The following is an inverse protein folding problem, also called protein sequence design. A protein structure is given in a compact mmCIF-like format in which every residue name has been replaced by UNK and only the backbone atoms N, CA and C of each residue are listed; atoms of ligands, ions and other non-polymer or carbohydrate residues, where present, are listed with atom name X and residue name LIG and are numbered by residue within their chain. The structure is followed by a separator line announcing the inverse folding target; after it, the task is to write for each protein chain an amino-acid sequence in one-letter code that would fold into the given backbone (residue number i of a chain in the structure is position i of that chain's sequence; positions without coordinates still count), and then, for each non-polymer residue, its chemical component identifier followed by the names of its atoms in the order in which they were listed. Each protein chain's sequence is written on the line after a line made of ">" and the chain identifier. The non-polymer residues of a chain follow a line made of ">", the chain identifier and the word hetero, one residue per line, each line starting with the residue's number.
data_IF_541026222623
#
_entry.id   IF_541026222623
#
_cell.length_a   1.000
_cell.length_b   1.000
_cell.length_c   1.000
_cell.angle_alpha   90.00
_cell.angle_beta   90.00
_cell.angle_gamma   90.00
#
_symmetry.space_group_name_H-M   'P 1'
#
loop_
_entity.id
_entity.type
_entity.pdbx_description
1 polymer ?
#
# COMPACT_ATOMS: atom_id res chain seq x y z
N UNK A 1 -11.40 -21.38 23.31
CA UNK A 1 -10.60 -21.88 22.50
C UNK A 1 -10.44 -21.49 20.88
N UNK A 2 -9.84 -20.71 19.97
CA UNK A 2 -10.38 -20.92 18.67
C UNK A 2 -11.02 -22.14 17.82
N UNK A 3 -11.95 -21.58 16.64
CA UNK A 3 -12.31 -22.45 16.33
C UNK A 3 -11.37 -23.40 15.40
N UNK A 4 -11.58 -24.90 15.22
CA UNK A 4 -10.48 -25.09 14.26
C UNK A 4 -11.01 -25.26 13.18
N UNK A 5 -10.71 -24.49 11.30
CA UNK A 5 -11.12 -25.16 10.45
C UNK A 5 -10.74 -26.62 10.24
N UNK A 6 -11.11 -27.06 8.98
CA UNK A 6 -10.79 -27.85 8.37
C UNK A 6 -9.35 -28.07 7.57
N UNK A 7 -8.79 -26.63 7.30
CA UNK A 7 -7.26 -26.42 7.59
C UNK A 7 -7.28 -25.34 8.40
N UNK A 8 -6.03 -24.38 8.69
CA UNK A 8 -4.72 -24.16 9.76
C UNK A 8 -5.39 -22.51 9.28
N UNK A 9 -6.62 -21.84 8.75
CA UNK A 9 -6.93 -20.89 8.26
C UNK A 9 -8.57 -20.50 7.78
N UNK A 10 -8.84 -19.51 7.98
CA UNK A 10 -10.37 -19.12 7.46
C UNK A 10 -10.42 -19.48 5.88
N UNK A 11 -9.38 -19.02 4.98
CA UNK A 11 -9.17 -18.94 3.89
C UNK A 11 -8.47 -18.47 3.23
N UNK A 12 -7.52 -18.99 2.00
CA UNK A 12 -6.61 -18.49 0.83
C UNK A 12 -7.17 -17.95 0.17
N UNK A 13 -6.00 -16.98 -0.88
CA UNK A 13 -5.96 -16.04 -1.60
C UNK A 13 -4.87 -16.48 -2.97
N UNK A 14 -5.26 -16.73 -4.00
CA UNK A 14 -4.25 -16.90 -5.18
C UNK A 14 -3.94 -15.23 -5.76
N UNK A 15 -3.07 -14.99 -5.24
CA UNK A 15 -2.30 -13.54 -5.54
C UNK A 15 -1.73 -13.42 -6.79
N UNK A 16 -2.07 -12.63 -7.91
CA UNK A 16 -1.43 -13.01 -8.99
C UNK A 16 -0.95 -12.04 -9.44
N UNK A 17 0.46 -11.50 -10.33
CA UNK A 17 0.71 -10.45 -10.92
C UNK A 17 -0.21 -10.25 -12.65
N UNK A 18 -0.80 -9.13 -12.01
CA UNK A 18 -1.25 -8.85 -13.41
C UNK A 18 -0.84 -7.80 -14.12
N UNK A 19 0.07 -7.87 -14.41
CA UNK A 19 1.17 -7.22 -15.58
C UNK A 19 1.45 -8.50 -16.46
N UNK A 20 2.06 -9.58 -15.58
CA UNK A 20 2.44 -11.40 -16.15
C UNK A 20 1.46 -11.91 -16.55
N UNK A 21 0.20 -11.89 -16.49
CA UNK A 21 -0.96 -12.28 -16.84
C UNK A 21 -1.30 -11.28 -18.29
N UNK A 22 -0.92 -10.15 -17.86
CA UNK A 22 -1.80 -9.95 -19.24
C UNK A 22 -0.41 -10.18 -20.76
N UNK A 23 0.98 -10.75 -19.81
CA UNK A 23 1.73 -11.21 -21.36
C UNK A 23 1.66 -12.11 -21.74
N UNK A 24 0.29 -13.24 -20.64
CA UNK A 24 -0.30 -14.51 -21.08
C UNK A 24 0.96 -15.67 -19.78
N UNK A 25 1.69 -14.86 -19.01
CA UNK A 25 2.29 -16.06 -17.72
C UNK A 25 0.75 -15.96 -16.55
N UNK A 26 1.00 -17.24 -16.09
CA UNK A 26 -0.02 -17.41 -14.86
C UNK A 26 0.99 -17.15 -13.89
N UNK A 27 1.48 -16.26 -13.36
CA UNK A 27 2.23 -15.84 -12.11
C UNK A 27 2.00 -15.40 -10.70
N UNK A 28 1.52 -16.29 -9.97
CA UNK A 28 0.87 -15.82 -8.75
C UNK A 28 1.23 -17.17 -7.66
N UNK A 29 0.81 -16.83 -6.29
CA UNK A 29 0.70 -17.47 -4.94
C UNK A 29 -0.16 -17.74 -4.30
N UNK A 30 -0.64 -18.61 -3.43
CA UNK A 30 -1.69 -19.31 -2.54
C UNK A 30 -1.33 -18.21 -1.07
N UNK A 31 -1.99 -17.53 -0.26
CA UNK A 31 -1.45 -16.94 0.57
C UNK A 31 -2.93 -16.84 1.47
N UNK A 32 -1.99 -17.69 2.93
CA UNK A 32 -3.30 -17.90 3.83
C UNK A 32 -3.73 -16.62 4.76
N UNK A 33 -4.69 -16.60 4.87
CA UNK A 33 -4.95 -14.96 5.46
C UNK A 33 -5.74 -15.73 7.41
N UNK A 34 -5.27 -15.04 8.29
CA UNK A 34 -4.87 -14.25 8.32
C UNK A 34 -2.70 -14.38 8.23
N UNK A 35 -2.63 -13.46 7.63
CA UNK A 35 -0.77 -13.72 7.30
C UNK A 35 -0.26 -12.03 8.07
N UNK A 36 0.77 -11.95 7.62
CA UNK A 36 2.16 -11.13 8.05
C UNK A 36 2.78 -10.39 7.13
N UNK A 37 2.75 -8.94 7.18
CA UNK A 37 3.31 -8.22 6.39
C UNK A 37 4.53 -8.53 5.46
N UNK A 38 5.21 -9.27 6.84
CA UNK A 38 6.71 -9.92 5.99
C UNK A 38 6.39 -10.60 5.22
N UNK A 39 5.54 -11.86 5.24
CA UNK A 39 5.49 -13.25 4.32
C UNK A 39 4.60 -12.33 3.36
N UNK A 40 3.79 -11.71 3.37
CA UNK A 40 3.11 -10.76 2.24
C UNK A 40 4.10 -10.53 1.27
N UNK A 41 5.28 -9.28 1.71
CA UNK A 41 6.08 -8.67 0.97
C UNK A 41 7.11 -9.95 0.79
N UNK A 42 7.28 -10.89 0.74
CA UNK A 42 8.22 -11.82 0.62
C UNK A 42 7.03 -12.62 -1.09
N UNK A 43 5.59 -13.38 -0.85
CA UNK A 43 5.24 -13.42 -1.59
C UNK A 43 5.29 -12.31 -3.31
N UNK A 44 5.56 -10.89 -2.53
CA UNK A 44 5.04 -10.12 -3.88
C UNK A 44 6.58 -10.28 -4.40
N UNK A 45 7.88 -10.07 -3.42
CA UNK A 45 9.01 -10.58 -4.02
C UNK A 45 8.73 -11.89 -5.34
N UNK A 46 8.69 -12.60 -4.45
CA UNK A 46 8.34 -14.18 -5.43
C UNK A 46 7.28 -14.09 -6.73
N UNK A 47 6.55 -13.60 -6.81
CA UNK A 47 5.69 -13.55 -8.21
C UNK A 47 6.27 -12.12 -8.39
N UNK A 48 7.11 -11.25 -8.43
CA UNK A 48 7.83 -10.71 -9.18
C UNK A 48 6.72 -8.98 -9.04
N UNK A 49 6.00 -8.41 -8.63
CA UNK A 49 5.92 -7.22 -7.97
C UNK A 49 6.93 -6.51 -7.78
N UNK A 50 7.08 -5.35 -8.36
CA UNK A 50 7.91 -4.56 -8.04
C UNK A 50 9.15 -4.83 -8.93
N UNK A 51 9.20 -6.10 -9.67
CA UNK A 51 10.43 -5.87 -10.72
C UNK A 51 10.10 -5.11 -11.69
N UNK A 52 10.78 -5.53 -12.94
CA UNK A 52 10.85 -4.69 -13.85
C UNK A 52 10.54 -5.35 -15.29
N UNK A 53 9.79 -5.00 -16.51
CA UNK A 53 9.35 -5.97 -18.17
C UNK A 53 10.72 -5.91 -19.00
N UNK A 54 10.76 -6.06 -19.76
CA UNK A 54 12.38 -6.24 -20.92
C UNK A 54 12.02 -4.97 -21.42
N UNK A 55 11.46 -3.96 -21.50
CA UNK A 55 10.91 -2.74 -21.46
C UNK A 55 11.42 -1.42 -20.32
N UNK A 56 11.45 -1.91 -18.96
CA UNK A 56 12.06 -1.39 -17.79
C UNK A 56 10.63 -0.94 -17.39
N UNK A 57 9.54 -1.27 -18.08
CA UNK A 57 8.31 -0.82 -17.04
C UNK A 57 8.09 -1.65 -15.85
N UNK A 58 7.62 -1.03 -14.26
CA UNK A 58 7.50 -2.13 -12.82
C UNK A 58 6.12 -2.82 -13.47
N UNK A 59 6.48 -3.89 -12.77
CA UNK A 59 5.13 -4.60 -12.24
C UNK A 59 4.32 -4.20 -10.95
N UNK A 60 3.50 -3.38 -10.74
CA UNK A 60 3.25 -2.77 -9.91
C UNK A 60 1.81 -3.40 -9.50
N UNK A 61 0.89 -3.75 -10.12
CA UNK A 61 -0.38 -4.54 -10.00
C UNK A 61 -0.81 -5.86 -9.75
N UNK A 62 -1.55 -6.57 -9.03
CA UNK A 62 -1.89 -7.33 -8.45
C UNK A 62 -3.41 -7.71 -8.80
N UNK A 63 -4.02 -8.86 -8.53
CA UNK A 63 -5.33 -9.14 -8.49
C UNK A 63 -5.37 -10.70 -7.45
N UNK A 64 -6.53 -10.91 -7.21
CA UNK A 64 -6.71 -12.31 -6.76
C UNK A 64 -7.91 -12.91 -7.81
N UNK A 65 -7.05 -13.85 -8.40
CA UNK A 65 -7.52 -14.65 -9.16
C UNK A 65 -8.52 -16.13 -8.77
N UNK A 66 -8.52 -16.93 -7.22
CA UNK A 66 -8.83 -17.97 -6.90
C UNK A 66 -8.45 -17.65 -4.91
N UNK A 67 -9.61 -18.37 -4.68
CA UNK A 67 -9.81 -18.36 -3.40
C UNK A 67 -9.84 -20.07 -3.24
N UNK A 68 -9.67 -20.32 -1.96
CA UNK A 68 -9.98 -21.38 -1.08
C UNK A 68 -10.32 -21.22 0.23
N UNK A 69 -11.58 -21.26 0.69
CA UNK A 69 -12.49 -20.77 1.45
C UNK A 69 -13.09 -21.55 2.20
N UNK A 70 -12.66 -21.70 3.51
CA UNK A 70 -13.26 -22.82 4.24
C UNK A 70 -14.28 -22.35 5.81
N UNK A 71 -15.03 -21.11 5.17
CA UNK A 71 -16.11 -20.75 5.89
C UNK A 71 -17.60 -20.67 5.08
N UNK A 72 -18.41 -21.21 5.29
CA UNK A 72 -19.42 -21.22 4.76
C UNK A 72 -20.23 -20.11 4.23
N UNK A 73 -20.91 -20.03 2.78
CA UNK A 73 -21.27 -18.80 2.67
C UNK A 73 -20.33 -17.58 2.31
N UNK A 74 -19.07 -17.62 2.62
CA UNK A 74 -18.12 -16.22 2.67
C UNK A 74 -17.13 -16.31 0.93
N UNK A 75 -17.07 -17.61 0.38
CA UNK A 75 -16.59 -17.51 -0.79
C UNK A 75 -17.07 -16.90 -1.61
N UNK A 76 -18.77 -16.34 -1.72
CA UNK A 76 -19.39 -15.71 -2.67
C UNK A 76 -19.50 -14.25 -2.85
N UNK A 77 -18.73 -14.09 -1.58
CA UNK A 77 -18.67 -12.59 -1.06
C UNK A 77 -17.00 -11.58 -1.08
N UNK A 78 -16.38 -12.62 -1.60
CA UNK A 78 -14.80 -12.81 -2.23
C UNK A 78 -14.49 -12.02 -3.66
N UNK A 79 -14.30 -10.97 -3.42
CA UNK A 79 -13.68 -10.19 -5.31
C UNK A 79 -12.20 -10.74 -5.45
N UNK A 80 -11.97 -10.17 -6.93
CA UNK A 80 -10.83 -10.11 -7.63
C UNK A 80 -10.02 -9.19 -7.02
N UNK A 81 -10.56 -7.74 -6.42
CA UNK A 81 -9.45 -6.43 -6.01
C UNK A 81 -10.24 -6.35 -4.48
N UNK A 82 -10.33 -7.28 -4.29
CA UNK A 82 -10.37 -7.03 -2.26
C UNK A 82 -8.93 -6.27 -1.72
N UNK A 83 -9.31 -5.60 -0.83
CA UNK A 83 -8.26 -4.87 -0.16
C UNK A 83 -7.84 -6.13 0.92
N UNK A 84 -6.42 -6.54 0.70
CA UNK A 84 -5.41 -6.90 1.63
C UNK A 84 -5.66 -7.18 3.13
N UNK A 85 -5.62 -5.67 3.54
CA UNK A 85 -5.93 -5.19 5.07
C UNK A 85 -6.97 -5.54 5.55
N UNK A 86 -7.99 -5.26 4.66
CA UNK A 86 -9.37 -5.73 4.73
C UNK A 86 -9.45 -7.51 4.83
N UNK A 87 -9.04 -7.91 4.10
CA UNK A 87 -9.11 -9.56 3.72
C UNK A 87 -8.34 -10.21 5.49
N UNK A 88 -7.22 -9.63 5.31
CA UNK A 88 -6.34 -9.92 6.74
C UNK A 88 -7.30 -9.47 8.54
N UNK A 89 -7.76 -8.45 8.40
CA UNK A 89 -8.24 -7.97 9.25
C UNK A 89 -10.01 -8.98 9.36
N UNK A 90 -10.80 -9.12 8.54
CA UNK A 90 -11.89 -10.26 8.52
C UNK A 90 -11.31 -11.58 9.15
N UNK A 91 -9.98 -12.35 8.31
CA UNK A 91 -9.42 -13.52 8.60
C UNK A 91 -8.89 -13.25 10.57
N UNK A 92 -8.16 -12.45 10.41
CA UNK A 92 -8.05 -12.25 11.85
C UNK A 92 -9.31 -12.37 13.09
N UNK A 93 -10.29 -11.48 13.07
CA UNK A 93 -11.43 -11.62 13.16
C UNK A 93 -12.39 -13.24 13.42
N UNK A 94 -11.85 -13.70 12.77
CA UNK A 94 -12.37 -15.27 12.08
C UNK A 94 -11.43 -16.00 12.71
N UNK A 95 -10.55 -15.79 12.83
CA UNK A 95 -9.67 -16.65 13.76
C UNK A 95 -10.00 -16.53 15.18
N UNK A 96 -10.35 -15.55 16.12
CA UNK A 96 -10.31 -15.14 17.31
C UNK A 96 -11.79 -15.60 17.72
N UNK A 97 -12.60 -16.21 16.81
CA UNK A 97 -13.69 -16.51 17.77
C UNK A 97 -13.75 -17.69 18.54
N UNK A 98 -14.40 -18.39 19.00
CA UNK A 98 -14.72 -19.98 19.74
C UNK A 98 -15.28 -20.48 19.06
N UNK A 99 -15.40 -22.10 19.16
CA UNK A 99 -16.51 -22.60 18.67
C UNK A 99 -18.19 -22.10 18.92
N UNK A 100 -18.19 -21.80 19.69
CA UNK A 100 -19.92 -20.87 20.26
C UNK A 100 -19.92 -19.79 19.39
N UNK A 101 -19.18 -18.67 19.23
CA UNK A 101 -19.38 -17.26 18.47
C UNK A 101 -19.43 -17.97 16.98
N UNK A 102 -18.38 -18.56 16.45
CA UNK A 102 -18.18 -19.42 15.14
C UNK A 102 -19.65 -19.71 14.77
N UNK A 103 -20.60 -21.12 15.28
CA UNK A 103 -21.47 -21.22 14.97
C UNK A 103 -22.62 -19.94 15.09
N UNK A 104 -22.22 -18.98 16.01
CA UNK A 104 -23.54 -18.16 16.17
C UNK A 104 -23.29 -17.11 14.84
N UNK A 105 -21.91 -16.99 14.09
CA UNK A 105 -21.85 -16.39 13.26
C UNK A 105 -22.08 -16.53 11.98
N UNK A 106 -21.75 -17.83 11.55
CA UNK A 106 -22.08 -18.98 10.65
C UNK A 106 -23.95 -18.55 10.50
N UNK A 107 -24.66 -19.14 11.60
CA UNK A 107 -26.07 -18.98 11.83
C UNK A 107 -26.91 -17.87 11.00
N UNK A 108 -26.12 -16.20 11.80
CA UNK A 108 -26.26 -15.01 11.65
C UNK A 108 -25.88 -14.66 10.02
N UNK A 109 -24.80 -15.42 9.67
CA UNK A 109 -24.44 -14.94 7.99
C UNK A 109 -25.50 -15.50 6.99
N UNK A 110 -26.30 -16.79 7.38
CA UNK A 110 -27.31 -17.24 6.73
C UNK A 110 -29.13 -16.03 6.53
N UNK A 111 -29.10 -15.28 7.70
CA UNK A 111 -30.16 -14.78 7.59
C UNK A 111 -30.16 -12.97 7.73
N UNK A 112 -28.17 -12.56 8.12
CA UNK A 112 -28.20 -11.36 8.09
C UNK A 112 -28.56 -10.60 6.88
N UNK A 113 -28.87 -9.19 6.57
CA UNK A 113 -28.73 -8.23 5.43
C UNK A 113 -27.67 -7.37 5.05
N UNK A 114 -26.41 -8.12 6.40
CA UNK A 114 -25.61 -7.35 6.66
C UNK A 114 -24.29 -8.36 5.98
N UNK A 115 -24.42 -8.78 4.94
CA UNK A 115 -23.08 -9.69 4.07
C UNK A 115 -23.08 -9.10 2.42
N UNK A 116 -23.42 -8.21 2.62
CA UNK A 116 -23.14 -7.44 0.89
C UNK A 116 -22.11 -7.38 0.39
N UNK A 117 -20.62 -6.81 1.71
CA UNK A 117 -19.66 -6.42 1.26
C UNK A 117 -18.32 -7.87 2.44
N UNK A 118 -17.48 -7.37 2.12
CA UNK A 118 -16.31 -7.50 3.54
C UNK A 118 -16.51 -7.01 4.88
N UNK A 119 -16.88 -5.66 4.52
CA UNK A 119 -16.57 -4.44 5.70
C UNK A 119 -18.22 -4.87 6.18
N UNK A 120 -19.23 -5.25 5.50
CA UNK A 120 -20.22 -5.99 6.32
C UNK A 120 -20.35 -7.43 7.21
N UNK A 121 -19.31 -8.04 6.67
CA UNK A 121 -19.16 -9.27 7.38
C UNK A 121 -18.06 -8.91 8.22
N UNK A 122 -17.28 -8.11 8.45
CA UNK A 122 -16.45 -7.76 9.38
C UNK A 122 -17.63 -7.11 10.49
N UNK A 123 -18.41 -6.25 9.87
CA UNK A 123 -19.16 -6.25 11.20
C UNK A 123 -20.07 -6.62 11.96
N UNK A 124 -20.92 -7.61 10.92
CA UNK A 124 -21.02 -8.59 11.00
C UNK A 124 -20.25 -9.38 12.24
N UNK A 125 -19.56 -9.77 12.58
CA UNK A 125 -18.75 -10.34 13.83
C UNK A 125 -18.96 -9.79 14.96
N UNK A 126 -19.28 -8.32 14.74
CA UNK A 126 -19.23 -7.31 16.18
C UNK A 126 -20.13 -7.12 16.59
N UNK A 127 -21.70 -7.50 15.87
CA UNK A 127 -22.84 -7.49 15.99
C UNK A 127 -23.62 -8.93 16.50
N UNK A 128 -22.64 -9.92 16.41
CA UNK A 128 -23.72 -11.38 16.76
C UNK A 128 -24.53 -11.41 18.08
N UNK A 129 -24.53 -10.46 18.86
CA UNK A 129 -25.59 -10.28 20.23
C UNK A 129 -26.76 -9.28 19.38
N UNK A 130 -26.97 -9.14 18.19
CA UNK A 130 -28.13 -9.05 17.67
C UNK A 130 -28.79 -10.01 16.77
N UNK A 131 -27.84 -11.37 17.04
CA UNK A 131 -28.71 -12.55 16.89
C UNK A 131 -28.98 -13.19 18.09
N UNK A 132 -30.05 -14.12 17.94
CA UNK A 132 -30.36 -15.06 18.89
C UNK A 132 -30.19 -16.22 17.82
N UNK A 133 -29.20 -16.89 18.66
CA UNK A 133 -29.59 -18.55 18.45
C UNK A 133 -30.04 -19.71 19.44
N UNK A 134 -30.67 -20.73 18.95
CA UNK A 134 -30.72 -21.94 19.56
C UNK A 134 -30.87 -23.06 19.14
N UNK A 135 -28.85 -23.61 19.51
CA UNK A 135 -28.72 -24.86 19.00
C UNK A 135 -29.11 -25.62 19.16
N UNK A 136 -29.51 -26.99 18.19
CA UNK A 136 -30.23 -28.10 18.10
C UNK A 136 -31.79 -27.95 18.07
N UNK A 137 -32.52 -26.88 17.87
CA UNK A 137 -33.34 -26.32 17.47
C UNK A 137 -33.70 -26.42 15.91
N UNK A 138 -33.93 -27.60 15.40
CA UNK A 138 -34.18 -27.69 13.72
C UNK A 138 -35.74 -27.89 13.03
N UNK A 139 -36.59 -28.00 14.40
CA UNK A 139 -37.76 -27.98 13.67
C UNK A 139 -38.65 -26.94 14.02
N UNK A 140 -39.89 -26.73 13.79
CA UNK A 140 -40.96 -26.25 14.43
C UNK A 140 -41.14 -26.83 15.47
N UNK A 141 -41.45 -28.25 15.38
CA UNK A 141 -41.79 -28.89 16.61
C UNK A 141 -40.75 -28.51 18.25
N UNK A 142 -39.41 -28.67 17.57
CA UNK A 142 -38.09 -28.20 18.66
C UNK A 142 -38.54 -26.69 19.03
N UNK A 143 -38.70 -26.29 18.32
CA UNK A 143 -39.25 -24.39 18.34
C UNK A 143 -40.17 -24.55 19.22
N UNK A 144 -41.29 -25.14 18.71
CA UNK A 144 -42.70 -24.94 20.01
C UNK A 144 -41.79 -25.82 21.06
N UNK A 145 -41.55 -27.02 21.87
CA UNK A 145 -41.10 -27.46 22.68
C UNK A 145 -39.66 -26.31 23.22
N UNK A 146 -39.47 -25.85 22.71
CA UNK A 146 -38.58 -24.92 23.40
C UNK A 146 -39.37 -23.97 24.29
N UNK A 147 -39.95 -23.09 23.61
CA UNK A 147 -40.95 -21.70 23.92
C UNK A 147 -41.63 -22.09 24.83
N UNK A 148 -42.22 -23.02 24.48
CA UNK A 148 -43.42 -24.04 26.16
C UNK A 148 -42.51 -24.43 27.32
N UNK A 149 -42.04 -25.51 26.99
CA UNK A 149 -41.12 -26.47 28.09
C UNK A 149 -39.64 -25.74 28.79
N UNK A 150 -38.73 -25.09 27.91
CA UNK A 150 -37.68 -24.72 28.09
C UNK A 150 -37.91 -23.02 28.51
N UNK A 151 -38.70 -22.42 27.96
CA UNK A 151 -38.22 -21.23 28.17
C UNK A 151 -40.11 -20.81 29.00
N UNK A 152 -40.33 -21.66 29.26
CA UNK A 152 -41.72 -21.40 29.99
C UNK A 152 -42.77 -20.49 29.67
N UNK A 153 -42.88 -20.30 28.39
CA UNK A 153 -43.79 -19.14 28.04
C UNK A 153 -45.53 -19.26 27.97
N UNK A 154 -45.62 -20.65 28.15
CA UNK A 154 -47.30 -21.10 28.00
C UNK A 154 -46.96 -22.29 29.76
N UNK A 155 -47.62 -22.01 30.44
CA UNK A 155 -48.01 -22.80 31.72
C UNK A 155 -48.97 -23.71 30.84
N UNK A 156 -48.42 -24.95 31.18
CA UNK A 156 -49.16 -26.38 30.37
C UNK A 156 -49.02 -27.30 31.69
N UNK A 157 -50.42 -27.32 32.11
CA UNK A 157 -50.62 -28.55 32.74
C UNK A 157 -50.27 -30.11 33.13
N UNK A 158 -49.59 -30.89 33.29
CA UNK A 158 -48.84 -32.25 32.76
C UNK A 158 -49.94 -33.08 32.32
N UNK A 159 -51.11 -32.91 32.54
CA UNK A 159 -52.36 -33.69 31.86
C UNK A 159 -52.65 -33.42 30.78
N UNK A 160 -52.43 -32.24 30.33
CA UNK A 160 -52.03 -31.67 28.76
C UNK A 160 -51.58 -31.59 28.19
N UNK A 161 -50.21 -32.14 28.45
CA UNK A 161 -48.76 -32.09 28.07
C UNK A 161 -48.77 -32.50 26.44
N UNK A 162 -49.37 -34.07 26.18
CA UNK A 162 -49.86 -34.91 25.69
C UNK A 162 -50.58 -34.31 24.11
N UNK A 163 -51.15 -33.42 24.52
CA UNK A 163 -52.31 -32.40 23.49
C UNK A 163 -51.88 -31.38 23.19
N UNK A 164 -50.86 -30.86 23.38
CA UNK A 164 -49.87 -29.70 22.88
C UNK A 164 -49.42 -30.36 21.27
N UNK A 165 -50.17 -28.98 20.04
CA UNK A 165 -49.74 -29.60 18.72
C UNK A 165 -48.39 -28.13 19.00
N UNK A 166 -47.18 -28.92 19.51
CA UNK A 166 -45.64 -28.33 19.53
C UNK A 166 -45.20 -27.63 18.26
N UNK A 167 -45.80 -28.31 16.97
CA UNK A 167 -45.26 -27.91 15.69
C UNK A 167 -46.45 -26.67 15.12
N UNK A 168 -47.56 -26.89 15.29
CA UNK A 168 -48.35 -25.45 15.23
C UNK A 168 -48.01 -24.35 16.23
N UNK A 169 -47.61 -24.58 17.04
CA UNK A 169 -47.09 -23.07 18.06
C UNK A 169 -45.61 -22.67 17.61
N UNK A 170 -44.60 -23.54 17.54
CA UNK A 170 -43.64 -23.48 16.65
C UNK A 170 -43.27 -22.68 15.54
N UNK A 171 -44.25 -23.16 14.25
CA UNK A 171 -44.38 -22.29 13.22
C UNK A 171 -44.78 -21.02 13.21
N UNK A 172 -46.07 -20.69 14.01
CA UNK A 172 -46.78 -19.55 14.47
C UNK A 172 -45.28 -18.50 15.00
N UNK A 173 -44.80 -18.84 16.41
CA UNK A 173 -43.58 -18.25 16.79
C UNK A 173 -42.70 -18.08 15.37
N UNK A 174 -41.65 -18.86 14.77
CA UNK A 174 -40.68 -18.74 13.29
C UNK A 174 -41.56 -17.60 12.80
N UNK A 175 -42.65 -17.70 12.12
CA UNK A 175 -43.22 -16.51 11.46
C UNK A 175 -43.86 -15.66 12.19
N UNK A 176 -43.36 -15.36 13.14
CA UNK A 176 -44.11 -13.89 14.19
C UNK A 176 -42.53 -13.12 14.37
N UNK A 177 -41.90 -14.19 14.26
CA UNK A 177 -40.12 -13.65 14.37
C UNK A 177 -39.19 -13.29 13.48
N UNK A 178 -40.03 -13.94 12.60
CA UNK A 178 -39.32 -13.57 11.01
C UNK A 178 -37.74 -14.76 11.35
N UNK A 179 -38.05 -15.87 12.18
CA UNK A 179 -36.54 -16.81 12.35
C UNK A 179 -36.66 -17.58 11.34
N UNK A 180 -35.53 -18.32 11.12
CA UNK A 180 -35.03 -19.08 10.20
C UNK A 180 -34.18 -20.05 10.85
N UNK A 181 -34.70 -21.30 10.20
CA UNK A 181 -34.19 -22.61 10.68
C UNK A 181 -32.45 -23.19 9.95
N UNK A 182 -31.50 -22.72 10.24
CA UNK A 182 -30.12 -23.26 9.56
C UNK A 182 -29.23 -24.57 10.06
N UNK A 183 -28.38 -24.76 9.48
CA UNK A 183 -27.50 -25.95 10.06
C UNK A 183 -27.00 -26.08 11.23
N UNK A 184 -27.14 -24.89 11.97
CA UNK A 184 -26.43 -24.41 13.46
C UNK A 184 -27.92 -24.06 14.58
N UNK A 185 -29.19 -24.57 14.34
CA UNK A 185 -30.08 -23.84 15.10
C UNK A 185 -31.12 -22.89 14.53
N UNK A 186 -31.95 -22.86 14.96
CA UNK A 186 -33.07 -21.60 14.68
C UNK A 186 -32.34 -20.36 15.12
N UNK A 187 -32.18 -19.92 14.44
CA UNK A 187 -31.55 -18.29 14.55
C UNK A 187 -32.93 -17.21 14.37
N UNK A 188 -32.46 -16.20 14.67
CA UNK A 188 -33.52 -14.67 14.36
C UNK A 188 -32.59 -13.76 15.01
N UNK A 189 -33.33 -12.28 14.08
CA UNK A 189 -32.84 -10.86 14.62
C UNK A 189 -33.89 -10.41 15.48
N UNK A 190 -32.80 -9.77 16.40
CA UNK A 190 -33.73 -9.11 17.68
C UNK A 190 -33.99 -7.90 17.36
N UNK A 191 -34.29 -7.90 16.17
CA UNK A 191 -34.37 -6.21 16.04
C UNK A 191 -33.65 -4.97 16.47
N UNK A 192 -32.59 -5.02 16.99
CA UNK A 192 -31.95 -4.29 18.02
C UNK A 192 -31.40 -3.61 16.76
N UNK A 193 -30.36 -2.27 16.46
CA UNK A 193 -29.85 -1.73 15.68
C UNK A 193 -28.16 -2.18 15.73
N UNK A 194 -28.37 -2.27 13.92
CA UNK A 194 -26.53 -3.01 13.69
C UNK A 194 -25.85 -1.55 14.55
N UNK A 195 -24.72 -1.85 14.56
CA UNK A 195 -23.79 -0.90 14.76
C UNK A 195 -22.63 -0.79 13.57
N UNK A 196 -21.96 -0.07 13.13
CA UNK A 196 -21.04 0.06 11.82
C UNK A 196 -19.63 0.28 13.22
N UNK A 197 -19.03 -0.26 13.30
CA UNK A 197 -17.69 -0.63 13.73
C UNK A 197 -16.48 0.09 13.23
N UNK A 198 -16.70 -0.63 11.90
CA UNK A 198 -16.06 -0.78 10.78
C UNK A 198 -16.39 0.06 9.58
N UNK A 199 -16.08 1.17 8.92
CA UNK A 199 -16.26 2.09 7.62
C UNK A 199 -16.35 2.00 6.99
N UNK A 200 -15.31 0.94 6.56
CA UNK A 200 -14.77 0.71 5.29
C UNK A 200 -13.38 1.32 4.63
N UNK A 201 -12.95 2.42 5.84
CA UNK A 201 -11.47 2.89 5.49
C UNK A 201 -10.72 2.21 6.30
N UNK A 202 -9.71 1.92 4.96
CA UNK A 202 -8.16 0.99 5.72
C UNK A 202 -7.49 1.70 6.83
N UNK A 203 -7.53 3.06 6.50
CA UNK A 203 -7.07 3.70 8.43
C UNK A 203 -7.49 3.36 9.79
N UNK A 204 -8.86 3.07 9.50
CA UNK A 204 -9.76 2.56 10.68
C UNK A 204 -9.44 1.39 11.05
N UNK A 205 -8.47 0.16 10.31
CA UNK A 205 -8.05 -0.67 10.49
C UNK A 205 -6.80 -1.22 11.60
N UNK A 206 -7.23 -1.63 12.64
CA UNK A 206 -5.98 -1.25 13.55
C UNK A 206 -4.45 -2.09 12.91
N UNK A 207 -3.15 -1.11 13.19
CA UNK A 207 -2.15 -1.46 12.51
C UNK A 207 -1.69 -2.86 12.61
N UNK A 208 -1.71 -3.53 13.66
CA UNK A 208 -1.98 -5.02 13.59
C UNK A 208 -2.25 -5.78 12.70
N UNK A 209 -3.36 -5.35 11.75
CA UNK A 209 -4.05 -6.15 10.41
C UNK A 209 -3.79 -5.89 9.19
N UNK A 210 -2.70 -4.65 9.11
CA UNK A 210 -2.06 -4.06 7.86
C UNK A 210 -1.37 -4.57 7.77
N UNK A 211 -1.58 -5.34 6.74
CA UNK A 211 -0.27 -6.21 6.03
C UNK A 211 0.37 -5.52 4.91
N UNK A 212 -0.13 -4.41 4.17
CA UNK A 212 0.38 -3.50 3.05
C UNK A 212 1.11 -2.29 3.08
N UNK A 213 1.35 -2.11 4.52
CA UNK A 213 2.14 -1.20 5.08
C UNK A 213 3.59 -1.18 4.42
N UNK A 214 4.03 -2.27 4.58
CA UNK A 214 5.93 -2.44 3.12
C UNK A 214 5.09 -1.69 1.96
N UNK A 215 4.26 -1.90 1.20
CA UNK A 215 3.95 -0.43 -0.27
C UNK A 215 3.59 0.77 0.46
N UNK A 216 2.92 0.74 1.32
CA UNK A 216 2.75 2.24 1.78
C UNK A 216 3.99 3.19 2.00
N UNK A 217 4.41 2.21 2.97
CA UNK A 217 5.63 3.37 3.88
C UNK A 217 6.78 3.16 2.79
N UNK A 218 6.52 2.57 1.57
CA UNK A 218 7.98 3.15 0.50
C UNK A 218 7.17 4.68 0.05
N UNK A 219 5.44 5.02 -0.14
CA UNK A 219 4.96 5.99 -0.57
C UNK A 219 4.53 7.18 0.60
N UNK A 220 4.71 6.50 2.15
CA UNK A 220 4.38 7.59 3.01
C UNK A 220 5.47 8.07 3.92
N UNK A 221 6.31 7.61 3.80
CA UNK A 221 8.29 7.74 4.11
C UNK A 221 8.98 8.63 2.73
N UNK A 222 8.34 8.64 1.85
CA UNK A 222 8.52 9.41 1.01
C UNK A 222 7.07 10.78 0.70
N UNK A 223 6.61 10.88 0.83
CA UNK A 223 5.33 12.30 1.13
C UNK A 223 5.86 13.01 2.80
N UNK A 224 6.41 12.48 3.55
CA UNK A 224 6.68 12.93 4.72
C UNK A 224 8.46 13.73 4.60
N UNK A 225 8.72 12.96 3.69
CA UNK A 225 10.16 13.65 3.36
C UNK A 225 10.72 14.87 3.45
N UNK A 226 11.02 15.95 4.19
CA UNK A 226 11.55 17.24 4.47
C UNK A 226 12.63 17.56 3.22
N UNK A 227 12.14 18.70 3.18
CA UNK A 227 13.52 19.35 2.04
C UNK A 227 14.98 18.85 2.67
N UNK A 228 15.08 18.65 3.72
CA UNK A 228 16.77 17.90 4.24
C UNK A 228 16.94 17.27 3.85
N UNK A 229 16.07 15.88 4.57
CA UNK A 229 16.01 14.42 4.31
C UNK A 229 15.96 14.62 2.67
N UNK A 230 15.25 15.02 1.93
CA UNK A 230 15.13 14.70 0.61
C UNK A 230 16.21 15.40 -0.12
N UNK A 231 17.00 16.32 -0.29
CA UNK A 231 18.62 16.90 -0.50
C UNK A 231 19.45 15.43 0.10
N UNK A 232 19.67 14.63 1.40
CA UNK A 232 20.77 14.21 1.55
C UNK A 232 20.35 12.63 0.53
N UNK A 233 19.02 11.98 0.62
CA UNK A 233 18.79 10.52 -0.48
C UNK A 233 18.73 11.75 -1.48
N UNK A 234 17.96 11.86 -2.05
CA UNK A 234 18.75 12.33 -3.72
C UNK A 234 20.01 13.01 -4.15
N UNK A 235 20.67 13.14 -3.37
CA UNK A 235 22.19 13.08 -3.72
C UNK A 235 22.92 11.93 -3.56
N UNK A 236 22.60 11.09 -2.90
CA UNK A 236 22.89 9.32 -2.45
C UNK A 236 22.88 8.76 -3.82
N UNK A 237 21.61 8.86 -4.48
CA UNK A 237 20.88 7.99 -5.27
C UNK A 237 21.13 8.73 -6.79
N UNK A 238 21.53 9.61 -6.61
CA UNK A 238 22.15 10.51 -7.89
C UNK A 238 23.67 10.05 -8.16
N UNK A 239 24.04 10.01 -6.69
CA UNK A 239 25.71 9.73 -6.97
C UNK A 239 26.03 8.06 -7.42
N UNK A 240 24.71 7.18 -6.88
CA UNK A 240 24.67 5.86 -7.49
C UNK A 240 24.39 5.36 -9.10
N UNK A 241 23.44 6.31 -9.51
CA UNK A 241 22.81 6.67 -10.45
C UNK A 241 24.29 6.88 -11.71
N UNK A 242 24.44 7.87 -11.20
CA UNK A 242 25.83 8.25 -12.09
C UNK A 242 26.81 7.30 -12.44
N UNK A 243 27.10 6.74 -11.22
CA UNK A 243 28.48 5.16 -10.80
C UNK A 243 27.62 4.24 -11.93
N UNK A 244 26.39 3.54 -12.52
CA UNK A 244 25.66 2.80 -13.02
C UNK A 244 25.97 3.45 -14.82
N UNK A 245 26.25 4.96 -14.64
CA UNK A 245 26.70 5.41 -16.07
C UNK A 245 28.34 5.56 -16.53
N UNK A 246 28.62 5.13 -15.38
CA UNK A 246 30.02 4.89 -15.89
C UNK A 246 30.77 6.45 -15.31
N UNK A 247 30.49 7.05 -14.13
CA UNK A 247 31.07 8.51 -13.60
C UNK A 247 31.63 8.02 -12.50
N UNK A 248 32.71 6.87 -11.96
CA UNK A 248 33.03 5.92 -11.07
C UNK A 248 33.12 6.87 -9.59
N UNK A 249 33.61 8.01 -9.75
CA UNK A 249 33.81 9.13 -8.31
C UNK A 249 32.82 9.95 -8.48
N UNK A 250 32.36 11.28 -7.90
CA UNK A 250 31.70 11.98 -7.98
C UNK A 250 31.79 12.91 -6.38
N UNK A 251 31.80 14.57 -6.51
CA UNK A 251 31.74 14.77 -5.54
C UNK A 251 30.58 16.18 -5.11
N UNK A 252 29.62 15.67 -4.46
CA UNK A 252 28.40 16.67 -4.41
C UNK A 252 28.38 17.26 -3.00
N UNK A 253 27.67 18.99 -3.12
CA UNK A 253 28.04 19.32 -2.43
C UNK A 253 26.93 20.62 -2.97
N UNK A 254 25.92 21.46 -1.71
CA UNK A 254 24.95 22.43 -1.53
C UNK A 254 25.71 23.14 -1.60
N UNK A 255 25.37 24.24 -2.59
CA UNK A 255 25.62 25.89 -2.51
C UNK A 255 24.56 26.58 -3.46
N UNK A 256 24.35 27.93 -2.46
CA UNK A 256 23.28 29.25 -3.01
C UNK A 256 23.76 29.94 -3.97
N UNK A 257 23.18 29.41 -5.09
CA UNK A 257 23.80 30.36 -6.49
C UNK A 257 22.74 31.60 -6.68
N UNK A 258 23.58 32.96 -6.46
CA UNK A 258 22.79 33.93 -6.74
C UNK A 258 22.46 34.33 -8.47
N UNK A 259 21.55 34.29 -9.02
CA UNK A 259 21.64 34.58 -10.35
C UNK A 259 20.63 36.15 -10.34
N UNK A 260 20.89 36.95 -11.78
CA UNK A 260 20.05 38.78 -11.33
C UNK A 260 18.51 38.56 -11.67
N UNK A 261 18.16 37.31 -11.23
CA UNK A 261 16.34 37.53 -10.89
C UNK A 261 16.17 36.39 -9.91
N UNK A 262 17.00 35.00 -9.55
CA UNK A 262 16.44 34.33 -8.88
C UNK A 262 17.58 33.43 -7.96
N UNK A 263 17.47 33.56 -6.58
CA UNK A 263 18.54 32.87 -6.17
C UNK A 263 17.69 31.44 -5.73
N UNK A 264 18.54 30.47 -5.91
CA UNK A 264 18.22 28.95 -5.40
C UNK A 264 19.15 28.23 -5.07
N UNK A 265 18.69 27.16 -4.00
CA UNK A 265 20.03 26.28 -3.88
C UNK A 265 20.18 25.01 -4.77
N UNK A 266 21.68 25.34 -5.02
CA UNK A 266 22.05 24.14 -5.89
C UNK A 266 22.59 22.62 -5.81
N UNK A 267 22.67 21.72 -6.57
CA UNK A 267 23.23 20.33 -6.20
C UNK A 267 24.65 20.63 -7.27
N UNK A 268 25.42 20.94 -6.51
CA UNK A 268 26.77 21.05 -7.58
C UNK A 268 27.64 19.45 -7.38
N UNK A 269 27.67 18.54 -8.92
CA UNK A 269 27.90 17.54 -9.06
C UNK A 269 29.10 17.31 -10.02
N UNK A 270 31.02 17.12 -8.99
CA UNK A 270 31.69 17.46 -9.84
C UNK A 270 32.35 16.07 -9.96
N UNK A 271 32.73 15.49 -11.26
CA UNK A 271 33.45 14.27 -11.04
C UNK A 271 34.74 14.30 -10.57
N UNK A 272 35.57 13.29 -9.90
CA UNK A 272 36.42 13.41 -9.01
C UNK A 272 37.71 13.63 -10.04
N UNK A 273 38.98 14.42 -9.68
CA UNK A 273 39.97 14.80 -10.66
C UNK A 273 39.77 16.24 -11.58
N UNK A 274 38.29 16.24 -11.64
CA UNK A 274 37.64 17.33 -13.02
C UNK A 274 37.37 18.53 -11.75
N UNK A 275 37.22 19.63 -12.10
CA UNK A 275 37.22 21.16 -11.99
C UNK A 275 35.88 21.73 -12.72
N UNK A 276 35.40 21.14 -13.36
CA UNK A 276 34.04 21.11 -13.69
C UNK A 276 33.01 20.50 -13.18
N UNK A 277 32.08 20.83 -13.34
CA UNK A 277 30.97 20.24 -12.77
C UNK A 277 29.23 20.71 -13.44
N UNK A 278 28.74 20.22 -12.85
CA UNK A 278 26.95 20.50 -13.47
C UNK A 278 26.41 21.33 -11.80
N UNK A 279 25.72 22.11 -11.84
CA UNK A 279 25.15 22.74 -10.86
C UNK A 279 23.28 22.44 -11.21
N UNK A 280 22.75 21.60 -10.16
CA UNK A 280 21.02 20.83 -10.24
C UNK A 280 20.22 22.02 -9.68
N UNK A 281 19.38 22.11 -9.80
CA UNK A 281 18.42 23.43 -9.03
C UNK A 281 17.14 22.17 -8.11
N UNK A 282 17.64 21.89 -7.22
CA UNK A 282 17.27 20.82 -6.03
C UNK A 282 16.03 21.35 -5.43
N UNK A 283 15.93 22.52 -4.79
CA UNK A 283 14.68 22.88 -4.92
C UNK A 283 13.51 23.21 -6.03
N UNK A 284 13.39 23.15 -7.46
CA UNK A 284 12.62 22.72 -8.29
C UNK A 284 12.51 21.11 -8.11
N UNK A 285 13.45 20.75 -7.84
CA UNK A 285 13.28 19.10 -8.25
C UNK A 285 12.73 18.60 -6.61
N UNK A 286 12.92 18.87 -5.65
CA UNK A 286 11.76 19.15 -4.59
C UNK A 286 10.53 19.49 -4.67
N UNK A 287 10.04 20.27 -5.31
CA UNK A 287 8.80 21.17 -5.81
C UNK A 287 8.01 19.97 -6.55
N UNK A 288 9.02 19.75 -7.78
CA UNK A 288 8.31 18.57 -8.94
C UNK A 288 8.06 17.57 -8.05
N UNK A 289 8.56 16.99 -6.72
CA UNK A 289 8.56 15.89 -6.11
C UNK A 289 7.38 16.13 -5.24
N UNK A 290 7.26 17.34 -4.74
CA UNK A 290 5.87 17.50 -3.50
C UNK A 290 4.81 18.02 -4.37
N UNK A 291 4.79 18.37 -5.84
CA UNK A 291 3.20 18.41 -6.81
C UNK A 291 3.25 16.76 -7.30
N UNK A 292 4.22 16.27 -7.88
CA UNK A 292 3.68 14.98 -8.41
C UNK A 292 3.89 13.67 -7.88
N UNK A 293 4.40 13.69 -6.53
CA UNK A 293 4.77 12.17 -5.78
C UNK A 293 5.08 11.11 -6.43
N UNK A 294 6.13 11.65 -7.02
CA UNK A 294 6.88 10.81 -8.19
C UNK A 294 8.61 10.87 -8.08
N UNK A 295 8.96 10.34 -6.96
CA UNK A 295 10.58 10.72 -6.52
C UNK A 295 11.59 10.00 -8.24
N UNK A 296 10.40 8.38 -7.96
CA UNK A 296 11.51 7.97 -9.04
C UNK A 296 11.79 8.66 -10.47
N UNK A 297 10.84 9.35 -10.66
CA UNK A 297 10.99 10.00 -12.10
C UNK A 297 11.33 10.93 -12.28
N UNK A 298 11.46 11.59 -10.82
CA UNK A 298 12.50 13.19 -10.92
C UNK A 298 13.78 12.39 -10.43
N UNK A 299 13.96 11.64 -9.70
CA UNK A 299 15.46 10.77 -9.74
C UNK A 299 16.30 10.80 -11.30
N UNK A 300 15.52 10.18 -11.90
CA UNK A 300 15.77 9.49 -13.63
C UNK A 300 15.99 11.05 -14.52
N UNK A 301 15.22 11.70 -14.26
CA UNK A 301 14.94 13.26 -15.19
C UNK A 301 16.50 14.14 -14.31
N UNK A 302 16.79 13.82 -13.39
CA UNK A 302 17.47 14.51 -12.76
C UNK A 302 19.22 13.88 -12.92
N UNK A 303 19.00 12.65 -13.26
CA UNK A 303 20.35 11.43 -13.32
C UNK A 303 20.48 12.40 -14.99
N UNK A 304 19.65 11.93 -15.88
CA UNK A 304 19.95 12.31 -17.38
C UNK A 304 20.63 13.87 -17.57
N UNK A 305 20.04 14.58 -17.34
CA UNK A 305 20.47 16.44 -17.14
C UNK A 305 21.66 16.53 -16.59
N UNK A 306 21.89 15.80 -15.16
CA UNK A 306 23.21 16.38 -14.86
C UNK A 306 24.29 15.17 -15.88
N UNK A 307 24.00 14.22 -16.06
CA UNK A 307 24.55 12.99 -17.29
C UNK A 307 25.36 14.15 -18.50
N UNK A 308 24.20 14.80 -18.89
CA UNK A 308 24.32 14.86 -20.38
C UNK A 308 24.95 16.51 -19.98
N UNK A 309 24.98 17.54 -18.71
CA UNK A 309 25.63 18.76 -18.34
C UNK A 309 27.53 17.82 -18.08
N UNK A 310 27.44 16.89 -17.35
CA UNK A 310 28.75 16.46 -17.19
C UNK A 310 29.38 15.99 -18.31
N UNK A 311 29.08 15.12 -19.43
CA UNK A 311 29.20 14.76 -21.08
C UNK A 311 29.65 15.86 -21.82
N UNK A 312 29.07 17.06 -21.28
CA UNK A 312 29.45 18.54 -21.85
C UNK A 312 30.76 19.18 -21.79
N UNK A 313 30.76 19.23 -20.33
CA UNK A 313 31.64 19.57 -19.61
C UNK A 313 33.15 19.16 -20.30
N UNK A 314 33.88 20.53 -20.83
CA UNK A 314 35.15 20.29 -21.08
C UNK A 314 36.00 19.61 -20.03
N UNK A 315 36.77 18.29 -20.46
CA UNK A 315 37.78 18.09 -19.29
C UNK A 315 39.24 19.16 -19.22
N UNK A 316 39.31 19.62 -18.07
CA UNK A 316 40.37 20.35 -17.62
C UNK A 316 41.32 19.67 -17.18
N UNK A 317 42.72 19.96 -17.74
CA UNK A 317 43.96 19.65 -17.10
C UNK A 317 44.57 20.05 -15.65
N UNK A 318 43.91 19.62 -15.05
CA UNK A 318 44.41 19.51 -12.92
C UNK A 318 46.06 19.65 -12.80
N UNK A 319 46.61 19.00 -13.74
CA UNK A 319 48.32 19.42 -13.78
C UNK A 319 48.36 20.81 -13.55
N UNK A 320 47.62 21.62 -14.41
CA UNK A 320 47.66 23.33 -14.90
C UNK A 320 47.75 24.19 -13.41
N UNK A 321 46.69 23.35 -12.53
CA UNK A 321 45.87 23.94 -11.04
C UNK A 321 47.04 23.44 -9.80
N UNK A 322 48.14 22.87 -9.92
CA UNK A 322 49.19 22.67 -8.29
C UNK A 322 49.40 24.22 -8.16
N UNK A 323 49.29 25.06 -8.69
CA UNK A 323 49.40 26.21 -8.09
C UNK A 323 48.40 27.02 -7.15
N UNK A 324 46.84 26.09 -7.24
CA UNK A 324 45.84 26.80 -6.43
C UNK A 324 45.90 27.59 -4.97
N UNK A 325 46.46 27.00 -4.30
CA UNK A 325 46.81 27.97 -3.09
C UNK A 325 46.80 29.07 -2.99
N UNK A 326 47.83 29.67 -4.17
CA UNK A 326 48.34 30.48 -4.33
C UNK A 326 47.32 31.92 -5.07
N UNK A 327 46.21 30.87 -5.53
CA UNK A 327 45.71 31.22 -6.85
C UNK A 327 44.47 31.35 -6.36
N UNK A 328 43.57 31.01 -5.44
CA UNK A 328 42.24 31.09 -4.60
C UNK A 328 41.55 32.40 -4.46
N UNK A 329 42.06 33.62 -4.66
CA UNK A 329 41.09 34.81 -4.52
C UNK A 329 41.26 35.31 -6.53
N UNK A 330 41.77 34.61 -7.03
CA UNK A 330 41.66 34.33 -8.47
C UNK A 330 40.88 34.03 -9.54
N UNK A 331 39.88 32.71 -8.82
CA UNK A 331 38.88 31.87 -9.38
C UNK A 331 37.59 32.52 -9.37
N UNK A 332 37.18 32.91 -10.77
CA UNK A 332 35.64 32.96 -10.89
C UNK A 332 34.88 31.91 -11.39
N UNK A 333 33.88 32.07 -10.89
CA UNK A 333 32.71 31.19 -11.86
C UNK A 333 32.18 31.16 -12.73
N UNK A 334 31.92 30.73 -13.94
CA UNK A 334 31.77 30.99 -14.92
C UNK A 334 30.60 29.98 -15.50
N UNK A 335 29.11 30.34 -15.26
CA UNK A 335 28.33 29.76 -16.65
C UNK A 335 29.07 29.49 -18.05
N UNK A 336 29.20 28.07 -18.23
CA UNK A 336 29.22 27.89 -19.65
C UNK A 336 27.95 27.83 -20.61
N UNK A 337 27.00 27.00 -19.86
CA UNK A 337 25.47 26.53 -20.87
C UNK A 337 24.82 26.61 -19.41
N UNK A 338 23.47 27.23 -19.66
CA UNK A 338 22.07 27.55 -19.00
C UNK A 338 21.14 26.82 -19.41
N UNK A 339 21.00 26.30 -20.40
CA UNK A 339 20.20 25.58 -21.01
C UNK A 339 20.66 24.35 -20.85
N UNK A 340 20.02 23.49 -19.74
CA UNK A 340 19.27 21.73 -19.86
C UNK A 340 19.03 22.01 -20.91
N UNK A 341 18.99 20.80 -22.03
CA UNK A 341 18.37 20.18 -22.99
C UNK A 341 16.69 20.12 -22.79
N UNK A 342 15.94 20.87 -22.95
CA UNK A 342 14.11 21.28 -23.32
C UNK A 342 14.21 19.53 -23.97
N UNK A 343 14.69 19.09 -24.98
CA UNK A 343 14.30 17.97 -25.40
C UNK A 343 14.24 16.67 -24.82
N UNK A 344 15.98 16.57 -23.64
CA UNK A 344 15.57 15.47 -22.73
C UNK A 344 14.67 15.62 -21.68
N UNK A 345 13.95 16.50 -21.67
CA UNK A 345 13.05 16.51 -20.38
C UNK A 345 11.27 16.68 -21.31
N UNK A 346 10.99 16.05 -22.35
CA UNK A 346 10.07 15.43 -22.72
C UNK A 346 8.78 14.75 -22.80
N UNK A 347 9.29 14.23 -21.12
CA UNK A 347 8.19 14.01 -20.41
C UNK A 347 8.28 14.23 -18.70
N UNK A 348 8.35 15.56 -18.86
CA UNK A 348 8.22 16.43 -17.35
C UNK A 348 7.91 17.41 -17.90
N UNK A 349 6.87 18.02 -16.93
CA UNK A 349 5.85 19.46 -17.65
C UNK A 349 7.54 20.70 -17.50
N UNK A 350 7.13 21.28 -19.06
CA UNK A 350 8.34 21.91 -19.31
C UNK A 350 8.41 23.54 -18.59
N UNK A 351 7.46 23.53 -17.85
CA UNK A 351 7.41 25.14 -17.17
C UNK A 351 8.31 25.49 -16.17
N UNK A 352 8.81 24.34 -15.51
CA UNK A 352 9.56 24.20 -14.37
C UNK A 352 10.72 23.34 -14.08
N UNK A 353 11.09 22.56 -15.46
CA UNK A 353 12.76 22.70 -15.62
C UNK A 353 13.52 23.20 -16.45
N UNK A 354 13.62 23.67 -17.52
CA UNK A 354 14.39 24.64 -18.09
C UNK A 354 15.77 25.05 -17.61
N UNK A 355 15.87 25.14 -16.19
CA UNK A 355 16.45 26.00 -15.32
C UNK A 355 17.55 24.94 -14.30
N UNK A 356 17.30 23.35 -14.68
CA UNK A 356 17.59 22.41 -13.63
C UNK A 356 19.03 22.33 -13.05
N UNK A 357 19.84 22.18 -14.56
CA UNK A 357 21.12 22.13 -14.86
C UNK A 357 21.90 23.30 -15.25
N UNK A 358 23.44 23.78 -14.16
CA UNK A 358 23.90 24.80 -15.32
C UNK A 358 25.51 23.87 -15.06
N UNK A 359 26.06 24.02 -16.23
CA UNK A 359 27.42 23.48 -16.36
C UNK A 359 28.12 24.70 -16.10
N UNK A 360 29.17 25.07 -14.71
CA UNK A 360 30.26 25.68 -14.49
C UNK A 360 31.59 25.64 -14.77
N UNK A 361 32.27 25.62 -15.45
CA UNK A 361 33.56 26.09 -14.81
C UNK A 361 34.15 27.11 -14.18
N UNK A 362 35.42 26.53 -14.01
CA UNK A 362 36.38 27.50 -12.61
C UNK A 362 37.64 28.43 -13.99
N UNK A 363 36.83 29.73 -14.13
CA UNK A 363 38.33 30.40 -14.85
C UNK A 363 38.60 31.33 -13.84
N UNK A 364 40.13 31.24 -14.41
CA UNK A 364 40.95 31.78 -13.45
C UNK A 364 41.22 33.72 -14.36
N UNK A 365 40.81 34.73 -13.69
CA UNK A 365 40.58 35.93 -14.03
C UNK A 365 42.35 35.77 -14.27
N UNK A 366 42.66 36.54 -15.29
CA UNK A 366 43.54 37.19 -15.99
C UNK A 366 44.22 37.96 -15.43
N UNK A 367 44.96 38.43 -14.46
CA UNK A 367 45.65 39.71 -13.86
C UNK A 367 45.92 40.84 -15.13
N UNK A 368 45.16 41.48 -14.71
CA UNK A 368 45.47 42.82 -15.96
C UNK A 368 46.31 43.63 -14.78
N UNK A 369 47.64 43.22 -14.54
CA UNK A 369 48.69 43.60 -14.53
C UNK A 369 50.11 43.92 -15.62
N UNK A 370 49.51 43.95 -16.55
CA UNK A 370 50.72 44.37 -17.52
C UNK A 370 50.98 45.71 -17.56
N UNK A 371 51.61 45.88 -16.58
CA UNK A 371 52.66 47.28 -17.10
C UNK A 371 53.68 46.81 -16.41
#
# INVERSE_FOLDING_TARGET
>A
MAYEYDHDCPFEAFITNLGKYNEGELVGEWVKFPTTSEELQKVFERIGIGSKDDFGNPYEEWFISDYDCYVDGLYEKLGEYENLDELNYLASKLDELDDHDYNHFQAAMQISDYTGSIKDVINLIDNLDKYEIYPGVESNADLGHYYIEELGMMEVPDYLADYIDYEAYGRDVAINEMGQFTDYGYVRDTQESFTEYYDGDRENIPDEYRVMDFMVSGEKERKTMNYETFKQEFAEDIKEKLYERGYDDVRISFNNVEKTNQNYEAMSVVPEGNNVGVNFNIENAFASYEHTDDYAGVLASATMVIADGLDRAPAIDVSALMDYENMKEKLSVEVISADANADLLANVPHDRMEDLAVVYRFVMESSEDGR
#
